data_IF_319783638250
#
_entry.id   IF_319783638250
#
_cell.length_a   1.000
_cell.length_b   1.000
_cell.length_c   1.000
_cell.angle_alpha   90.00
_cell.angle_beta   90.00
_cell.angle_gamma   90.00
#
_symmetry.space_group_name_H-M   'P 1'
#
loop_
_entity.id
_entity.type
_entity.pdbx_description
1 polymer ?
#
# COMPACT_ATOMS: atom_id res chain seq x y z
N UNK A 1 1.22 11.20 -3.11
CA UNK A 1 1.08 12.20 -4.32
C UNK A 1 1.49 11.56 -5.05
N UNK A 2 1.34 11.51 -6.17
CA UNK A 2 1.71 10.78 -7.52
C UNK A 2 3.33 11.20 -7.57
N UNK A 3 3.99 10.39 -8.51
CA UNK A 3 5.67 10.31 -9.12
C UNK A 3 5.58 11.58 -9.29
N UNK A 4 5.33 12.38 -10.51
CA UNK A 4 5.25 13.46 -11.16
C UNK A 4 5.09 14.85 -10.18
N UNK A 5 3.80 14.81 -9.40
CA UNK A 5 3.58 15.52 -8.45
C UNK A 5 4.40 15.98 -7.45
N UNK A 6 5.96 15.32 -7.02
CA UNK A 6 6.98 15.97 -5.92
C UNK A 6 7.17 16.81 -6.14
N UNK A 7 7.68 17.39 -5.19
CA UNK A 7 8.60 18.50 -5.64
C UNK A 7 9.97 18.53 -6.58
N UNK A 8 10.70 19.29 -7.69
CA UNK A 8 11.61 19.04 -8.24
C UNK A 8 13.10 19.13 -7.34
N UNK A 9 12.80 19.19 -6.18
CA UNK A 9 13.83 18.48 -4.95
C UNK A 9 13.85 17.60 -4.11
N UNK A 10 12.98 16.65 -4.32
CA UNK A 10 12.99 15.21 -4.24
C UNK A 10 13.20 14.54 -5.52
N UNK A 11 13.26 14.78 -6.80
CA UNK A 11 13.52 14.33 -7.73
C UNK A 11 15.41 14.54 -8.28
N UNK A 12 15.46 15.82 -7.95
CA UNK A 12 16.93 16.22 -8.16
C UNK A 12 17.91 15.61 -7.08
N UNK A 13 17.48 15.80 -5.74
CA UNK A 13 18.40 15.54 -4.37
C UNK A 13 18.62 14.13 -4.25
N UNK A 14 19.53 13.93 -4.15
CA UNK A 14 19.99 12.36 -4.09
C UNK A 14 18.79 11.20 -2.99
N UNK A 15 17.85 12.28 -2.50
CA UNK A 15 17.00 11.47 -1.57
C UNK A 15 16.12 10.20 -2.70
N UNK A 16 16.22 8.99 -2.10
CA UNK A 16 16.02 7.47 -2.04
C UNK A 16 14.30 7.51 -1.82
N UNK A 17 13.49 6.71 -2.76
CA UNK A 17 12.16 6.68 -2.69
C UNK A 17 11.86 5.16 -2.19
N UNK A 18 10.76 4.88 -1.45
CA UNK A 18 10.10 3.67 -1.71
C UNK A 18 8.38 3.87 -1.54
N UNK A 19 8.22 3.17 -2.42
CA UNK A 19 7.07 3.16 -2.89
C UNK A 19 6.18 1.71 -2.79
N UNK A 20 5.15 1.70 -1.97
CA UNK A 20 4.71 0.29 -1.64
C UNK A 20 3.23 0.40 -2.98
N UNK A 21 3.09 -1.15 -3.17
CA UNK A 21 1.96 -0.99 -4.39
C UNK A 21 0.90 -2.05 -3.39
N UNK A 22 -0.21 -2.34 -3.94
CA UNK A 22 -0.88 -3.64 -3.30
C UNK A 22 -1.87 -3.82 -4.62
N UNK A 23 -2.09 -5.09 -4.34
CA UNK A 23 -3.49 -5.32 -5.12
C UNK A 23 -4.75 -4.42 -5.00
N UNK A 24 -4.98 -4.41 -5.79
CA UNK A 24 -6.05 -2.92 -6.00
C UNK A 24 -7.30 -2.99 -5.22
N UNK A 25 -8.13 -4.65 -5.63
CA UNK A 25 -8.85 -5.19 -4.95
C UNK A 25 -9.30 -5.14 -3.50
N UNK A 26 -7.82 -5.13 -2.47
CA UNK A 26 -7.49 -5.51 -1.23
C UNK A 26 -7.46 -3.92 -0.63
N UNK A 27 -7.10 -3.39 -1.73
CA UNK A 27 -6.40 -1.72 -1.06
C UNK A 27 -7.76 -1.07 -1.29
N UNK A 28 -8.87 -1.62 -2.42
CA UNK A 28 -10.37 -0.15 -2.36
C UNK A 28 -11.21 -1.15 -1.05
N UNK A 29 -10.98 -2.45 -0.76
CA UNK A 29 -11.62 -2.79 0.77
C UNK A 29 -11.10 -2.01 1.91
N UNK A 30 -10.03 -1.97 1.78
CA UNK A 30 -9.09 -1.34 2.80
C UNK A 30 -9.35 0.51 3.27
N UNK A 31 -9.23 0.58 1.78
CA UNK A 31 -10.05 2.18 1.72
C UNK A 31 -11.20 2.70 2.18
N UNK A 32 -11.95 1.39 2.04
CA UNK A 32 -13.44 2.07 2.08
C UNK A 32 -13.67 1.33 3.34
N UNK A 33 -13.50 0.37 4.01
CA UNK A 33 -13.56 0.40 5.89
C UNK A 33 -12.75 1.71 6.59
N UNK A 34 -11.99 1.94 6.34
CA UNK A 34 -11.07 3.32 6.63
C UNK A 34 -12.01 4.27 7.13
N UNK A 35 -12.53 4.82 5.34
CA UNK A 35 -13.26 6.17 5.27
C UNK A 35 -14.54 6.17 6.20
N UNK A 36 -15.25 4.77 5.88
CA UNK A 36 -16.45 4.61 6.71
C UNK A 36 -16.48 4.39 8.21
N UNK A 37 -15.19 3.60 8.93
CA UNK A 37 -15.29 3.45 10.37
C UNK A 37 -14.58 5.02 11.11
N UNK A 38 -14.25 6.33 10.15
CA UNK A 38 -13.65 7.60 10.66
C UNK A 38 -14.74 8.33 9.87
N UNK A 39 -15.97 8.24 9.73
CA UNK A 39 -16.80 9.24 8.71
C UNK A 39 -15.60 10.39 7.73
N UNK A 40 -14.88 9.92 6.98
CA UNK A 40 -14.30 10.74 6.27
C UNK A 40 -14.91 11.16 4.65
N UNK A 41 -14.70 12.25 4.25
CA UNK A 41 -15.30 13.05 3.22
C UNK A 41 -16.68 12.26 2.80
N UNK A 42 -17.22 11.66 1.62
CA UNK A 42 -18.62 11.66 1.02
C UNK A 42 -19.74 11.00 1.69
N UNK A 43 -18.26 9.50 2.65
CA UNK A 43 -18.79 8.80 3.54
C UNK A 43 -19.23 9.02 5.02
N UNK A 44 -19.04 10.60 5.37
CA UNK A 44 -19.64 11.58 6.76
C UNK A 44 -21.25 11.45 6.53
N UNK A 45 -21.65 11.93 5.78
CA UNK A 45 -22.66 12.39 5.81
C UNK A 45 -24.11 11.37 4.61
N UNK A 46 -23.38 10.64 3.76
CA UNK A 46 -24.35 9.53 3.34
C UNK A 46 -23.00 8.88 2.54
N UNK A 47 -23.51 7.61 3.09
CA UNK A 47 -22.07 6.69 3.28
C UNK A 47 -22.28 5.63 1.32
N UNK A 48 -21.72 5.48 0.49
CA UNK A 48 -22.45 5.01 -0.53
C UNK A 48 -22.79 3.77 -0.59
N UNK A 49 -22.93 3.09 -1.34
CA UNK A 49 -22.95 1.83 -1.49
C UNK A 49 -21.74 1.28 -2.03
N UNK A 50 -21.63 -0.30 -1.77
CA UNK A 50 -20.30 -1.03 -2.43
C UNK A 50 -20.02 -0.85 -3.99
N UNK A 51 -21.16 -0.78 -4.58
CA UNK A 51 -21.19 -0.71 -5.93
C UNK A 51 -20.89 0.43 -6.56
N UNK A 52 -21.39 1.50 -5.89
CA UNK A 52 -21.18 2.77 -6.55
C UNK A 52 -19.72 3.36 -6.18
N UNK A 53 -19.15 3.04 -4.72
CA UNK A 53 -18.27 3.12 -4.36
C UNK A 53 -17.21 2.59 -5.34
N UNK A 54 -17.34 1.62 -5.72
CA UNK A 54 -16.25 0.66 -5.99
C UNK A 54 -16.48 0.96 -7.74
N UNK A 55 -17.49 1.45 -8.69
CA UNK A 55 -17.46 1.86 -10.16
C UNK A 55 -16.97 3.39 -9.98
N UNK A 56 -17.09 4.21 -8.79
CA UNK A 56 -15.99 5.54 -8.79
C UNK A 56 -14.71 4.94 -8.35
N UNK A 57 -14.43 3.98 -7.54
CA UNK A 57 -12.70 3.60 -7.60
C UNK A 57 -12.32 3.03 -9.18
N UNK A 58 -12.73 2.65 -9.62
CA UNK A 58 -12.50 2.11 -10.84
C UNK A 58 -12.49 2.70 -12.30
N UNK A 59 -13.06 4.32 -11.92
CA UNK A 59 -13.06 5.50 -12.77
C UNK A 59 -12.10 6.55 -12.49
N UNK A 60 -11.24 5.97 -11.13
CA UNK A 60 -10.47 6.98 -10.38
C UNK A 60 -10.72 7.90 -9.44
N UNK A 61 -11.68 7.95 -9.28
CA UNK A 61 -12.30 9.12 -8.73
C UNK A 61 -12.97 8.93 -7.20
N UNK A 62 -11.55 9.01 -6.57
CA UNK A 62 -11.13 9.28 -5.29
C UNK A 62 -9.89 9.60 -4.58
N UNK A 63 -10.70 9.73 -3.48
CA UNK A 63 -8.81 10.16 -2.80
C UNK A 63 -7.79 9.86 -3.49
N UNK A 64 -6.58 11.02 -3.81
CA UNK A 64 -5.36 10.64 -4.08
C UNK A 64 -5.50 9.76 -5.56
N UNK A 65 -6.45 9.86 -6.31
CA UNK A 65 -6.56 8.91 -7.03
C UNK A 65 -5.99 9.87 -8.68
N UNK A 66 -6.55 9.10 -9.90
CA UNK A 66 -6.48 8.06 -10.31
C UNK A 66 -5.42 7.12 -9.65
N UNK A 67 -5.55 6.06 -9.17
CA UNK A 67 -4.91 4.92 -8.41
C UNK A 67 -4.20 4.01 -9.45
N UNK A 68 -4.04 3.72 -10.45
CA UNK A 68 -3.28 3.15 -11.80
C UNK A 68 -2.19 4.01 -11.81
N UNK A 69 -2.67 5.37 -12.20
CA UNK A 69 -1.64 6.48 -12.47
C UNK A 69 -0.57 6.64 -11.23
N UNK A 70 -1.41 6.79 -10.16
CA UNK A 70 0.09 6.66 -8.90
C UNK A 70 0.39 5.55 -8.85
N UNK A 71 0.03 4.09 -9.36
CA UNK A 71 1.20 3.10 -9.16
C UNK A 71 1.87 3.29 -10.79
N UNK A 72 1.77 3.20 -11.89
CA UNK A 72 2.28 3.60 -12.90
C UNK A 72 3.67 4.32 -13.17
N UNK A 73 3.35 5.48 -12.34
CA UNK A 73 4.45 6.80 -12.27
C UNK A 73 5.84 6.34 -11.35
N UNK A 74 5.21 5.45 -10.32
CA UNK A 74 6.04 4.69 -9.36
C UNK A 74 6.91 3.66 -10.20
N UNK A 75 6.53 2.94 -10.47
CA UNK A 75 6.49 1.86 -11.33
C UNK A 75 7.84 2.20 -12.52
N UNK A 76 7.10 3.35 -13.46
CA UNK A 76 8.15 3.31 -14.12
C UNK A 76 9.34 3.91 -13.94
N UNK A 77 9.29 4.65 -12.60
CA UNK A 77 10.44 5.79 -12.34
C UNK A 77 11.98 4.73 -12.08
N UNK A 78 10.60 3.06 -10.83
CA UNK A 78 11.33 2.39 -10.60
C UNK A 78 12.62 1.44 -11.50
N UNK A 79 11.58 1.55 -12.92
CA UNK A 79 12.27 0.34 -13.93
C UNK A 79 13.34 1.94 -14.61
N UNK A 80 13.36 2.80 -14.71
CA UNK A 80 14.05 4.05 -14.87
C UNK A 80 15.41 3.71 -13.86
N UNK A 81 14.89 4.19 -12.64
CA UNK A 81 16.52 4.12 -12.14
C UNK A 81 16.02 3.29 -10.34
N UNK A 82 16.39 2.02 -10.63
CA UNK A 82 15.96 1.25 -9.42
C UNK A 82 17.02 1.73 -7.93
N UNK A 83 18.01 2.76 -8.10
CA UNK A 83 18.72 3.26 -6.83
C UNK A 83 17.73 4.43 -6.90
N UNK A 84 16.93 5.02 -7.29
CA UNK A 84 16.28 5.78 -7.11
C UNK A 84 15.02 5.62 -5.77
N UNK A 85 14.49 4.99 -6.75
CA UNK A 85 13.18 4.10 -6.44
C UNK A 85 13.22 3.29 -6.33
N UNK A 86 12.47 2.89 -5.12
CA UNK A 86 12.91 0.89 -4.68
C UNK A 86 10.81 0.69 -4.68
N UNK A 87 10.72 -0.05 -6.26
CA UNK A 87 9.09 -0.26 -6.03
C UNK A 87 8.78 -2.18 -5.28
N UNK A 88 7.56 -1.81 -4.32
CA UNK A 88 7.65 -2.95 -3.16
C UNK A 88 6.24 -3.42 -3.76
N UNK A 89 5.55 -4.32 -3.43
CA UNK A 89 4.29 -5.40 -3.11
C UNK A 89 4.22 -5.63 -1.98
N UNK A 90 3.07 -5.31 -1.52
CA UNK A 90 2.31 -5.49 -0.37
C UNK A 90 2.42 -7.28 -0.05
N UNK A 91 2.02 -7.76 -1.21
CA UNK A 91 1.70 -9.43 -1.25
C UNK A 91 3.09 -9.86 -0.87
N UNK A 92 4.47 -9.31 -1.80
CA UNK A 92 5.35 -9.96 -1.36
C UNK A 92 6.05 -9.98 -0.34
N UNK A 93 6.09 -8.80 0.36
CA UNK A 93 6.11 -8.45 2.10
C UNK A 93 5.37 -9.37 3.05
N UNK A 94 4.12 -10.24 2.75
CA UNK A 94 3.39 -10.63 3.07
C UNK A 94 3.59 -12.41 2.97
N UNK A 95 4.42 -12.74 1.92
CA UNK A 95 4.93 -13.97 1.62
C UNK A 95 6.31 -14.31 2.17
N UNK A 96 7.08 -13.10 1.78
CA UNK A 96 8.74 -13.19 2.05
C UNK A 96 9.25 -12.18 3.28
N UNK A 97 9.14 -11.99 4.22
CA UNK A 97 9.16 -10.71 4.60
C UNK A 97 10.60 -11.14 5.36
N UNK A 98 11.82 -11.34 4.96
CA UNK A 98 12.97 -11.55 5.58
C UNK A 98 13.39 -10.71 4.03
N UNK A 99 13.26 -11.69 2.64
CA UNK A 99 13.89 -10.69 1.33
C UNK A 99 13.58 -9.49 1.26
N UNK A 100 12.60 -9.05 1.75
CA UNK A 100 12.34 -7.70 1.38
C UNK A 100 12.70 -6.78 2.43
N UNK A 101 12.73 -7.47 3.83
CA UNK A 101 13.93 -6.27 4.22
C UNK A 101 14.99 -6.28 4.91
N UNK A 102 16.11 -7.31 3.80
CA UNK A 102 16.93 -7.11 3.21
C UNK A 102 17.13 -6.17 1.55
N UNK A 103 16.30 -6.50 1.07
CA UNK A 103 16.17 -5.18 0.37
C UNK A 103 15.63 -4.17 0.41
N UNK A 104 15.26 -4.00 1.47
CA UNK A 104 14.92 -2.58 2.38
C UNK A 104 16.38 -1.73 2.67
N UNK A 105 16.94 -2.48 3.19
CA UNK A 105 18.16 -2.11 3.82
C UNK A 105 19.35 -1.89 3.42
N UNK A 106 19.50 -3.22 1.96
CA UNK A 106 20.38 -2.61 1.07
C UNK A 106 19.98 -1.49 0.27
N UNK A 107 18.64 -1.17 -0.06
CA UNK A 107 18.29 0.05 -0.62
C UNK A 107 18.47 1.54 -0.31
N UNK A 108 18.54 1.41 1.60
CA UNK A 108 18.65 2.73 2.27
C UNK A 108 20.20 2.65 2.85
N UNK A 109 21.28 1.82 2.07
CA UNK A 109 22.50 1.97 2.09
C UNK A 109 22.97 1.13 3.26
N UNK A 110 22.31 0.22 3.67
CA UNK A 110 22.73 -0.15 5.38
C UNK A 110 22.29 -2.09 4.65
N UNK A 111 23.41 -2.57 4.50
CA UNK A 111 22.89 -3.73 3.88
C UNK A 111 23.18 -4.55 5.32
N UNK A 112 22.47 -5.83 5.85
CA UNK A 112 22.67 -6.46 6.86
C UNK A 112 24.17 -7.32 6.71
N UNK A 113 25.00 -7.03 7.48
CA UNK A 113 26.05 -8.01 8.02
C UNK A 113 25.82 -9.39 7.87
N UNK A 114 26.83 -10.82 7.77
CA UNK A 114 26.24 -12.06 8.19
C UNK A 114 26.36 -12.48 9.75
N UNK A 115 26.80 -11.71 10.65
CA UNK A 115 26.99 -11.61 11.65
C UNK A 115 25.16 -11.11 12.37
N UNK A 116 25.17 -10.35 11.64
CA UNK A 116 23.42 -9.73 12.25
C UNK A 116 22.59 -10.55 11.76
N UNK A 117 22.51 -11.25 10.40
CA UNK A 117 21.79 -12.08 10.05
C UNK A 117 21.44 -13.37 10.96
N UNK A 118 22.96 -13.65 10.95
CA UNK A 118 23.11 -15.18 12.37
C UNK A 118 22.21 -14.55 13.97
N UNK A 119 22.77 -13.54 14.22
CA UNK A 119 22.18 -13.14 15.30
C UNK A 119 20.22 -12.63 14.99
N UNK A 120 19.74 -13.05 14.41
CA UNK A 120 18.29 -13.21 13.74
C UNK A 120 17.92 -11.75 13.93
N UNK A 121 18.52 -10.50 13.54
CA UNK A 121 18.31 -9.28 13.33
C UNK A 121 16.96 -8.69 12.54
N UNK A 122 16.80 -9.56 11.76
CA UNK A 122 15.91 -9.25 10.79
C UNK A 122 14.42 -10.12 11.33
N UNK A 123 14.59 -11.05 11.96
CA UNK A 123 13.64 -11.60 12.31
C UNK A 123 12.58 -10.50 13.57
N UNK A 124 13.74 -10.02 14.27
CA UNK A 124 13.59 -9.05 15.78
C UNK A 124 12.79 -7.88 15.01
N UNK A 125 13.32 -7.22 13.81
CA UNK A 125 13.07 -5.91 13.80
C UNK A 125 11.55 -6.58 12.43
N UNK A 126 11.44 -7.73 12.04
CA UNK A 126 10.30 -8.08 11.47
C UNK A 126 9.44 -8.15 12.64
N UNK A 127 9.36 -9.24 13.70
CA UNK A 127 8.72 -9.29 14.72
C UNK A 127 8.26 -7.66 15.04
N UNK A 128 9.03 -6.57 15.48
CA UNK A 128 8.80 -5.33 16.17
C UNK A 128 7.22 -4.57 15.15
N UNK A 129 7.96 -4.66 14.04
CA UNK A 129 7.03 -4.12 12.70
C UNK A 129 5.85 -4.77 12.53
N UNK A 130 5.51 -5.87 13.21
CA UNK A 130 4.41 -6.92 12.57
C UNK A 130 3.46 -6.47 12.77
N UNK A 131 2.39 -6.80 12.19
CA UNK A 131 0.73 -6.65 12.23
C UNK A 131 0.37 -6.62 13.77
N UNK A 132 0.70 -7.68 14.48
CA UNK A 132 0.13 -8.13 15.72
C UNK A 132 0.70 -7.59 16.41
N UNK A 133 2.28 -7.53 16.48
CA UNK A 133 2.86 -6.02 17.51
C UNK A 133 2.65 -4.68 17.24
N UNK A 134 2.17 -4.16 16.57
CA UNK A 134 1.73 -2.76 16.40
C UNK A 134 0.44 -2.26 16.24
N UNK A 135 -0.79 -3.78 16.21
CA UNK A 135 -1.58 -3.59 16.44
C UNK A 135 -2.03 -3.44 17.96
N UNK A 136 -1.13 -4.48 18.49
CA UNK A 136 -1.59 -4.35 20.21
C UNK A 136 -1.02 -3.58 21.34
N UNK A 137 0.40 -2.67 20.26
CA UNK A 137 0.55 -1.57 21.09
C UNK A 137 -0.33 -0.61 21.63
N UNK A 138 -0.34 -0.01 22.98
CA UNK A 138 -1.25 0.85 23.65
C UNK A 138 -1.67 2.01 23.33
N UNK A 139 -0.98 2.75 22.47
CA UNK A 139 -0.56 3.99 21.96
C UNK A 139 -1.98 3.85 20.38
N UNK A 140 -1.29 2.50 20.00
CA UNK A 140 -2.58 2.04 18.69
C UNK A 140 -3.82 1.92 18.77
N UNK A 141 -4.03 1.16 20.11
CA UNK A 141 -5.29 1.16 20.58
C UNK A 141 -6.50 2.16 21.45
N UNK A 142 -6.07 2.90 21.98
CA UNK A 142 -6.52 4.03 22.34
C UNK A 142 -5.91 5.54 22.21
N UNK A 143 -5.62 5.84 21.22
CA UNK A 143 -4.95 7.29 20.46
C UNK A 143 -6.08 7.56 19.40
N UNK A 144 -5.88 9.11 19.11
CA UNK A 144 -6.71 9.26 17.54
C UNK A 144 -5.34 10.15 16.98
N UNK A 145 -5.64 10.38 16.37
CA UNK A 145 -4.37 10.85 14.85
C UNK A 145 -5.40 12.29 13.99
N UNK A 146 -5.13 12.70 12.65
CA UNK A 146 -5.55 13.43 12.36
C UNK A 146 -6.39 14.69 12.71
N UNK A 147 -5.55 15.38 14.14
CA UNK A 147 -6.32 16.48 15.04
C UNK A 147 -7.47 16.04 15.26
N UNK A 148 -7.77 14.27 16.18
CA UNK A 148 -9.12 13.56 16.72
C UNK A 148 -10.10 12.90 15.63
N UNK A 149 -9.66 13.07 14.14
CA UNK A 149 -10.54 12.49 13.27
C UNK A 149 -10.59 11.37 13.61
N UNK A 150 -9.49 10.60 13.25
CA UNK A 150 -9.18 8.75 13.22
C UNK A 150 -8.59 8.50 14.75
N UNK A 151 -9.40 7.37 14.67
CA UNK A 151 -8.77 6.69 15.65
C UNK A 151 -7.31 5.63 15.20
N UNK A 152 -6.49 5.66 15.85
CA UNK A 152 -5.35 4.86 16.13
C UNK A 152 -5.82 3.38 15.75
N UNK A 153 -6.41 2.49 16.28
CA UNK A 153 -6.85 1.30 15.84
C UNK A 153 -7.57 0.85 14.87
N UNK A 154 -8.08 1.98 14.10
CA UNK A 154 -8.39 2.08 12.28
C UNK A 154 -7.57 1.94 11.48
N UNK A 155 -6.05 1.92 11.57
CA UNK A 155 -5.06 1.62 10.56
C UNK A 155 -5.11 0.17 10.99
N UNK A 156 -5.24 -0.31 11.85
CA UNK A 156 -5.06 -2.01 12.10
C UNK A 156 -6.56 -2.94 11.82
N UNK A 157 -7.11 -3.12 10.75
CA UNK A 157 -8.14 -3.95 10.50
C UNK A 157 -7.52 -4.99 10.19
N UNK A 158 -7.31 -5.86 9.49
CA UNK A 158 -7.13 -7.31 9.57
C UNK A 158 -5.44 -7.82 8.79
N UNK A 159 -4.78 -6.58 8.33
CA UNK A 159 -3.41 -7.71 7.97
C UNK A 159 -3.47 -8.41 7.06
N UNK A 160 -4.41 -8.73 6.05
CA UNK A 160 -4.07 -10.10 5.06
C UNK A 160 -4.49 -9.69 3.26
N UNK A 161 -3.88 -10.93 3.23
CA UNK A 161 -4.10 -10.71 1.64
C UNK A 161 -5.22 -11.55 1.05
N UNK A 162 -5.91 -10.65 0.39
CA UNK A 162 -7.15 -11.86 -0.56
C UNK A 162 -8.22 -11.36 0.58
N UNK A 163 -8.57 -10.74 1.12
CA UNK A 163 -9.68 -10.26 2.35
C UNK A 163 -10.60 -9.58 1.31
N UNK A 164 -10.58 -9.25 -0.24
CA UNK A 164 -11.55 -7.97 -1.02
C UNK A 164 -13.14 -9.66 -1.33
N UNK A 165 -12.52 -10.90 -1.34
CA UNK A 165 -13.54 -11.76 -1.43
C UNK A 165 -14.24 -12.03 -0.34
N UNK A 166 -14.32 -11.33 0.38
CA UNK A 166 -15.49 -11.21 1.36
C UNK A 166 -16.55 -10.10 1.22
N UNK A 167 -15.94 -9.16 0.19
CA UNK A 167 -16.71 -8.34 -0.14
C UNK A 167 -17.42 -7.51 -1.50
N UNK A 168 -16.76 -8.42 -2.63
CA UNK A 168 -16.99 -8.30 -4.09
C UNK A 168 -16.91 -9.01 -4.28
N UNK A 169 -18.08 -9.11 -5.78
CA UNK A 169 -18.68 -9.95 -6.57
C UNK A 169 -17.32 -10.46 -7.63
N UNK A 170 -17.31 -11.60 -8.00
CA UNK A 170 -16.08 -12.18 -9.49
C UNK A 170 -16.40 -11.48 -10.24
N UNK A 171 -17.73 -10.89 -10.62
CA UNK A 171 -17.67 -9.55 -11.88
C UNK A 171 -17.33 -8.05 -11.41
N UNK A 172 -17.16 -8.00 -10.37
CA UNK A 172 -16.13 -6.75 -9.64
C UNK A 172 -14.92 -7.05 -10.42
N UNK A 173 -14.35 -8.20 -9.54
CA UNK A 173 -12.56 -8.65 -9.98
C UNK A 173 -12.31 -8.44 -11.30
N UNK A 174 -13.41 -8.99 -11.94
CA UNK A 174 -13.14 -8.97 -13.44
C UNK A 174 -13.02 -8.04 -14.44
N UNK A 175 -13.51 -6.93 -13.88
CA UNK A 175 -13.53 -5.30 -14.15
C UNK A 175 -11.93 -5.55 -13.70
N UNK A 176 -11.46 -5.01 -12.49
CA UNK A 176 -10.33 -4.99 -12.40
C UNK A 176 -8.89 -5.65 -12.64
N UNK A 177 -9.62 -7.09 -13.12
CA UNK A 177 -8.30 -7.75 -13.86
C UNK A 177 -8.11 -6.90 -14.95
N UNK A 178 -9.23 -6.53 -15.81
CA UNK A 178 -9.25 -6.36 -17.57
C UNK A 178 -8.72 -4.55 -17.48
N UNK A 179 -8.90 -3.62 -16.29
CA UNK A 179 -8.79 -2.38 -16.17
C UNK A 179 -6.56 -2.53 -15.72
N UNK A 180 -6.43 -3.54 -15.15
CA UNK A 180 -5.42 -3.38 -15.19
C UNK A 180 -4.32 -3.85 -15.96
N UNK A 181 -5.09 -5.31 -17.19
CA UNK A 181 -4.36 -5.63 -18.25
C UNK A 181 -4.18 -4.18 -18.86
N UNK A 182 -5.28 -3.61 -19.22
CA UNK A 182 -4.99 -2.09 -20.12
C UNK A 182 -3.84 -1.29 -19.23
N UNK A 183 -4.10 -1.17 -18.10
CA UNK A 183 -3.52 0.27 -17.54
C UNK A 183 -1.98 -0.12 -17.09
N UNK A 184 -1.76 -1.35 -17.58
CA UNK A 184 -0.20 -1.83 -16.92
C UNK A 184 0.17 -2.70 -18.46
N UNK A 185 -0.03 -2.60 -19.73
CA UNK A 185 -0.08 -3.00 -20.73
C UNK A 185 1.67 -2.73 -21.13
N UNK A 186 2.50 -4.15 -21.43
CA UNK A 186 3.64 -3.26 -21.24
C UNK A 186 4.47 -2.72 -20.41
N UNK A 187 4.11 -2.75 -19.70
CA UNK A 187 5.09 -2.29 -18.17
C UNK A 187 5.40 -3.15 -17.59
N UNK A 188 5.05 -4.44 -17.47
CA UNK A 188 5.92 -5.63 -16.70
C UNK A 188 5.06 -5.75 -15.17
N UNK A 189 4.34 -4.85 -14.72
CA UNK A 189 3.99 -4.87 -13.62
C UNK A 189 2.61 -6.00 -13.22
N UNK A 190 2.59 -6.76 -12.96
CA UNK A 190 1.69 -7.22 -12.25
C UNK A 190 1.46 -7.38 -10.79
N UNK A 191 0.02 -7.88 -11.02
CA UNK A 191 -0.44 -8.39 -9.07
C UNK A 191 -1.43 -9.39 -9.38
N UNK A 192 -1.22 -10.26 -8.60
CA UNK A 192 -1.84 -11.67 -8.38
C UNK A 192 -3.27 -11.11 -7.49
N UNK A 193 -4.12 -11.51 -8.81
CA UNK A 193 -5.52 -11.16 -8.52
C UNK A 193 -6.29 -12.72 -7.75
#
# INVERSE_FOLDING_TARGET
>A
MPFDFLPDSVHENGSRIIYIGRNPLDQFVSQRHFLLENKIGKEADNPLGVDEAFDMFCRGIHSWGPFWEHMHGYWNAHSENPRKVLFLKYEDLKEDITSQVKKIAEFMGFPFTLEEEKQGLIDQISGLCSFESLRNLAANKTGNNLNGLVKNSSFFRKGKVGDWTNYLTPAMAERVRKLMESKFEGSGLIFKI
#
